data_IF_415430154658
#
_entry.id   IF_415430154658
#
_cell.length_a   1.000
_cell.length_b   1.000
_cell.length_c   1.000
_cell.angle_alpha   90.00
_cell.angle_beta   90.00
_cell.angle_gamma   90.00
#
_symmetry.space_group_name_H-M   'P 1'
#
loop_
_entity.id
_entity.type
_entity.pdbx_description
1 polymer ?
#
# COMPACT_ATOMS: atom_id res chain seq x y z
N UNK A 1 -2.20 -19.22 10.61
CA UNK A 1 -3.11 -18.33 10.36
C UNK A 1 -3.39 -17.71 8.93
N UNK A 2 -4.12 -17.97 8.27
CA UNK A 2 -4.07 -17.50 6.54
C UNK A 2 -4.78 -16.29 6.54
N UNK A 3 -3.79 -14.90 6.91
CA UNK A 3 -4.45 -13.75 6.71
C UNK A 3 -4.86 -13.21 5.03
N UNK A 4 -6.13 -13.27 5.49
CA UNK A 4 -7.12 -12.79 4.24
C UNK A 4 -6.32 -11.64 3.44
N UNK A 5 -6.10 -11.51 2.10
CA UNK A 5 -5.70 -10.56 1.52
C UNK A 5 -6.68 -9.71 1.03
N UNK A 6 -5.98 -8.97 2.18
CA UNK A 6 -7.45 -7.30 1.84
C UNK A 6 -6.92 -6.92 0.29
N UNK A 7 -7.89 -6.75 -0.51
CA UNK A 7 -8.16 -6.23 -1.96
C UNK A 7 -7.99 -4.48 -1.48
N UNK A 8 -7.64 -3.73 -2.70
CA UNK A 8 -6.96 -2.23 -2.38
C UNK A 8 -8.15 -1.86 -2.63
N UNK A 9 -9.65 -2.29 -2.96
CA UNK A 9 -11.16 -1.75 -2.78
C UNK A 9 -11.47 -1.76 -1.08
N UNK A 10 -10.67 -2.82 -0.25
CA UNK A 10 -11.21 -3.09 0.95
C UNK A 10 -10.31 -1.97 1.85
N UNK A 11 -9.36 -1.35 1.65
CA UNK A 11 -8.54 -0.19 2.41
C UNK A 11 -8.77 1.04 2.21
N UNK A 12 -9.55 0.62 3.73
CA UNK A 12 -10.19 2.02 4.48
C UNK A 12 -9.28 3.19 5.00
N UNK A 13 -8.75 2.43 5.87
CA UNK A 13 -7.86 3.21 7.23
C UNK A 13 -5.96 3.02 6.58
N UNK A 14 -5.39 4.02 6.97
CA UNK A 14 -4.08 3.91 6.86
C UNK A 14 -2.98 2.58 7.51
N UNK A 15 -3.74 1.93 8.08
CA UNK A 15 -3.18 0.64 8.83
C UNK A 15 -3.74 -0.35 7.60
N UNK A 16 -4.83 -0.36 7.14
CA UNK A 16 -4.92 -1.79 5.91
C UNK A 16 -3.55 -1.22 5.16
N UNK A 17 -3.63 -0.05 4.69
CA UNK A 17 -2.54 0.18 3.17
C UNK A 17 -1.27 -0.11 4.25
N UNK A 18 -0.87 0.01 5.47
CA UNK A 18 0.73 -0.71 5.81
C UNK A 18 0.78 -1.55 5.81
N UNK A 19 -0.51 -2.52 6.42
CA UNK A 19 -0.24 -4.06 5.90
C UNK A 19 -0.47 -4.58 4.84
N UNK A 20 -0.93 -3.96 3.94
CA UNK A 20 -1.08 -4.20 2.23
C UNK A 20 0.21 -4.33 1.94
N UNK A 21 1.16 -3.45 2.31
CA UNK A 21 2.53 -3.12 1.95
C UNK A 21 3.28 -4.34 2.17
N UNK A 22 3.26 -4.43 3.64
CA UNK A 22 3.74 -5.80 4.41
C UNK A 22 3.84 -7.09 3.54
N UNK A 23 2.33 -7.37 3.63
CA UNK A 23 2.25 -8.44 2.48
C UNK A 23 2.84 -8.07 1.19
N UNK A 24 3.27 -6.99 0.35
CA UNK A 24 3.49 -7.17 -0.85
C UNK A 24 5.15 -7.70 -0.31
N UNK A 25 5.38 -6.76 0.52
CA UNK A 25 6.88 -7.16 0.55
C UNK A 25 7.71 -8.65 1.14
N UNK A 26 6.79 -9.38 1.46
CA UNK A 26 7.18 -10.76 2.32
C UNK A 26 7.28 -11.07 0.75
N UNK A 27 5.87 -11.44 -0.07
CA UNK A 27 5.74 -12.23 -1.19
C UNK A 27 6.68 -11.37 -1.98
N UNK A 28 7.33 -10.05 -2.50
CA UNK A 28 8.12 -10.02 -3.32
C UNK A 28 9.51 -10.63 -2.99
N UNK A 29 9.81 -10.94 -1.55
CA UNK A 29 11.08 -11.06 -1.06
C UNK A 29 11.40 -12.88 -1.06
N UNK A 30 9.86 -13.34 -0.86
CA UNK A 30 9.77 -15.01 -1.35
C UNK A 30 10.17 -15.00 -2.76
N UNK A 31 9.62 -14.48 -3.60
CA UNK A 31 10.15 -14.31 -5.51
C UNK A 31 11.27 -13.42 -5.14
N UNK A 32 12.62 -13.21 -4.11
CA UNK A 32 13.69 -12.79 -4.52
C UNK A 32 14.01 -11.27 -5.19
N UNK A 33 12.35 -10.97 -5.07
CA UNK A 33 12.71 -9.62 -5.31
C UNK A 33 13.06 -8.73 -4.08
N UNK A 34 13.96 -7.89 -4.30
CA UNK A 34 14.75 -7.08 -3.13
C UNK A 34 13.39 -6.17 -3.21
N UNK A 35 13.13 -5.57 -1.96
CA UNK A 35 12.16 -4.46 -1.44
C UNK A 35 12.68 -3.16 -1.31
N UNK A 36 12.81 -2.18 -2.48
CA UNK A 36 13.28 -1.15 -2.89
C UNK A 36 12.12 0.05 -2.64
N UNK A 37 12.59 1.84 -2.01
CA UNK A 37 11.56 2.75 -2.32
C UNK A 37 10.91 3.02 -3.42
N UNK A 38 11.67 2.32 -4.58
CA UNK A 38 10.92 2.58 -5.80
C UNK A 38 9.66 1.69 -5.99
N UNK A 39 9.61 0.57 -5.43
CA UNK A 39 8.98 -0.83 -5.83
C UNK A 39 7.72 0.11 -4.71
N UNK A 40 7.95 0.98 -3.72
CA UNK A 40 7.37 1.35 -2.58
C UNK A 40 6.18 2.10 -3.03
N UNK A 41 6.60 3.18 -4.22
CA UNK A 41 6.18 4.49 -4.92
C UNK A 41 5.50 3.55 -6.13
N UNK A 42 6.12 2.50 -7.00
CA UNK A 42 5.02 2.43 -7.93
C UNK A 42 4.14 1.59 -7.35
N UNK A 43 3.72 0.83 -5.96
CA UNK A 43 3.07 0.46 -5.66
C UNK A 43 1.84 1.23 -5.32
N UNK A 44 2.06 2.16 -4.74
CA UNK A 44 1.36 3.18 -4.20
C UNK A 44 0.57 3.91 -5.69
N UNK A 45 1.32 4.13 -6.32
CA UNK A 45 0.88 4.86 -7.80
C UNK A 45 -0.40 4.22 -8.66
N UNK A 46 0.21 2.71 -8.71
CA UNK A 46 -0.91 1.94 -8.69
C UNK A 46 -2.22 1.72 -8.08
N UNK A 47 -1.97 1.70 -6.76
CA UNK A 47 -3.06 1.83 -6.11
C UNK A 47 -3.84 3.04 -6.26
N UNK A 48 -3.32 4.20 -6.47
CA UNK A 48 -3.79 5.22 -5.96
C UNK A 48 -4.92 5.00 -7.59
N UNK A 49 -4.31 4.79 -8.28
CA UNK A 49 -5.15 4.51 -9.78
C UNK A 49 -6.38 4.08 -9.39
N UNK A 50 -5.90 2.60 -8.77
CA UNK A 50 -7.59 1.42 -8.67
C UNK A 50 -8.38 2.48 -7.69
N UNK A 51 -7.82 3.32 -6.81
CA UNK A 51 -9.19 4.00 -6.14
C UNK A 51 -9.87 4.90 -6.70
N UNK A 52 -8.75 5.80 -7.37
CA UNK A 52 -9.49 6.92 -8.27
C UNK A 52 -10.72 6.18 -9.50
N UNK A 53 -10.42 4.91 -10.05
CA UNK A 53 -11.44 4.35 -10.63
C UNK A 53 -12.69 3.20 -10.13
N UNK A 54 -12.29 3.04 -8.39
CA UNK A 54 -13.42 2.30 -7.85
C UNK A 54 -14.72 3.70 -8.04
N UNK A 55 -15.83 2.61 -7.83
CA UNK A 55 -17.48 3.06 -7.93
C UNK A 55 -17.39 3.51 -6.25
N UNK A 56 -17.06 4.25 -5.89
CA UNK A 56 -17.15 4.90 -4.63
C UNK A 56 -17.06 6.37 -4.90
N UNK A 57 -17.65 7.26 -4.03
CA UNK A 57 -17.79 8.75 -4.10
C UNK A 57 -16.29 9.56 -3.80
N UNK A 58 -16.57 11.11 -4.02
CA UNK A 58 -15.02 11.45 -4.57
C UNK A 58 -14.53 11.90 -2.60
N UNK A 59 -15.47 12.22 -2.10
CA UNK A 59 -14.74 12.80 -0.54
C UNK A 59 -14.16 11.16 0.11
N UNK A 60 -14.68 10.01 -0.70
CA UNK A 60 -14.21 8.82 0.09
C UNK A 60 -13.23 8.13 -0.61
N UNK A 61 -12.64 8.26 -2.02
CA UNK A 61 -11.54 8.44 -2.98
C UNK A 61 -10.89 9.66 -1.92
N UNK A 62 -10.52 10.77 -1.69
CA UNK A 62 -9.88 11.21 -1.12
C UNK A 62 -9.21 11.02 0.19
N UNK A 63 -10.39 10.38 0.81
CA UNK A 63 -9.88 9.87 2.38
C UNK A 63 -8.82 8.53 2.17
N UNK A 64 -9.23 8.15 1.64
CA UNK A 64 -8.46 6.41 0.80
C UNK A 64 -6.97 7.00 0.21
N UNK A 65 -6.62 8.02 -0.87
CA UNK A 65 -5.64 8.75 -0.99
C UNK A 65 -4.88 9.40 -0.10
N UNK A 66 -5.57 10.17 1.06
CA UNK A 66 -4.86 10.29 2.32
C UNK A 66 -4.40 9.04 2.91
N UNK A 67 -4.88 8.43 3.36
CA UNK A 67 -4.05 7.20 3.92
C UNK A 67 -3.26 6.57 3.17
N UNK A 68 -3.59 6.06 1.94
CA UNK A 68 -2.14 5.40 1.00
C UNK A 68 -1.18 6.30 1.36
N UNK A 69 -0.99 7.78 0.71
CA UNK A 69 -0.30 8.70 0.87
C UNK A 69 0.66 8.35 1.98
N UNK A 70 -0.12 8.13 3.28
CA UNK A 70 0.34 8.50 4.89
C UNK A 70 0.99 7.49 4.94
N UNK A 71 0.73 5.95 4.53
CA UNK A 71 0.55 4.52 4.74
C UNK A 71 2.39 4.43 4.00
N UNK A 72 2.02 4.71 2.87
CA UNK A 72 3.94 5.51 1.85
C UNK A 72 4.79 5.81 2.52
N UNK A 73 4.14 6.70 3.10
CA UNK A 73 5.68 7.94 3.86
C UNK A 73 6.05 6.81 5.18
N UNK A 74 5.17 5.94 5.75
CA UNK A 74 5.39 5.32 6.67
C UNK A 74 6.84 4.04 6.39
N UNK A 75 5.93 3.48 5.47
CA UNK A 75 6.77 2.34 4.77
C UNK A 75 8.29 2.98 4.40
N UNK A 76 8.25 3.88 3.30
CA UNK A 76 9.45 4.73 2.98
C UNK A 76 10.68 4.63 3.52
N UNK A 77 9.96 5.69 4.95
CA UNK A 77 10.82 5.70 5.79
C UNK A 77 11.35 4.52 7.29
N UNK A 78 10.90 3.75 7.21
CA UNK A 78 11.06 2.30 7.33
C UNK A 78 12.13 1.52 6.56
N UNK A 79 12.06 1.26 5.60
CA UNK A 79 12.77 0.69 4.25
C UNK A 79 13.88 1.59 4.51
N UNK A 80 14.44 3.18 4.82
CA UNK A 80 15.65 3.83 4.85
C UNK A 80 16.41 3.55 6.11
N UNK A 81 15.53 3.02 7.13
CA UNK A 81 15.91 3.27 8.33
C UNK A 81 17.19 1.42 8.50
N UNK A 82 16.59 0.67 7.79
CA UNK A 82 17.00 -0.72 7.36
C UNK A 82 18.26 -1.15 6.78
N UNK A 83 18.92 0.38 5.84
CA UNK A 83 19.60 0.20 5.24
C UNK A 83 20.90 0.98 5.64
#
# INVERSE_FOLDING_TARGET
METEVKCICDCEGKQDFVVLFRNRESILEEEGVTWRVATIHLLATTWAEDILNHRIDDAEKVCRLKNLITAMNEVVQATRKTR
#
